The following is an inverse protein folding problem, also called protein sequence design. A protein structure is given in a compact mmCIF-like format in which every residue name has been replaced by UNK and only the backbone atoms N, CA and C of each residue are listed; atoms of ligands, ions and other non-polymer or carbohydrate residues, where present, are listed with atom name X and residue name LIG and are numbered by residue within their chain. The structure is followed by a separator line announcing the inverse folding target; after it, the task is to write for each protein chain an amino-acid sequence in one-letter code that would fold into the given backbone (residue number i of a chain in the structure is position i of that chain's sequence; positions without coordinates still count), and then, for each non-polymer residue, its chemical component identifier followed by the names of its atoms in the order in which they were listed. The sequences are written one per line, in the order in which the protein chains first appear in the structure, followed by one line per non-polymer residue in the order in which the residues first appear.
data_IF_356822932893
#
_entry.id   IF_356822932893
#
_cell.length_a   1.000
_cell.length_b   1.000
_cell.length_c   1.000
_cell.angle_alpha   90.00
_cell.angle_beta   90.00
_cell.angle_gamma   90.00
#
_symmetry.space_group_name_H-M   'P 1'
#
loop_
_entity.id
_entity.type
_entity.pdbx_description
1 polymer ?
#
# COMPACT_ATOMS: atom_id res chain seq x y z
N UNK A 1 -61.56 -59.59 7.55
CA UNK A 1 -62.17 -58.76 6.68
C UNK A 1 -62.28 -57.20 8.04
N UNK A 2 -61.35 -56.33 7.07
CA UNK A 2 -61.64 -55.14 7.62
C UNK A 2 -60.19 -54.77 8.42
N UNK A 3 -59.34 -54.18 7.57
CA UNK A 3 -58.17 -53.69 8.52
C UNK A 3 -58.23 -51.95 8.94
N UNK A 4 -58.18 -51.51 9.93
CA UNK A 4 -58.34 -49.93 10.00
C UNK A 4 -56.73 -49.51 10.58
N UNK A 5 -56.41 -48.77 9.68
CA UNK A 5 -54.79 -47.63 9.45
C UNK A 5 -55.01 -46.56 10.55
N UNK A 6 -53.98 -46.96 11.23
CA UNK A 6 -53.71 -46.08 12.18
C UNK A 6 -52.71 -44.86 11.13
N UNK A 7 -52.78 -43.81 11.36
CA UNK A 7 -52.28 -42.94 10.76
C UNK A 7 -51.11 -42.09 11.71
N UNK A 8 -50.11 -41.73 12.03
CA UNK A 8 -49.41 -41.00 12.68
C UNK A 8 -48.80 -39.91 11.89
N UNK A 9 -49.62 -38.60 12.46
CA UNK A 9 -48.71 -37.48 12.09
C UNK A 9 -47.83 -37.29 12.81
N UNK A 10 -46.89 -37.31 12.30
CA UNK A 10 -45.37 -36.99 12.66
C UNK A 10 -45.50 -35.56 12.53
N UNK A 11 -45.63 -34.55 13.35
CA UNK A 11 -45.04 -33.07 13.65
C UNK A 11 -43.48 -33.03 13.44
N UNK A 12 -43.45 -32.17 12.01
CA UNK A 12 -42.31 -31.91 11.82
C UNK A 12 -41.61 -30.29 12.44
N UNK A 13 -40.78 -30.83 13.45
CA UNK A 13 -40.41 -29.89 14.24
C UNK A 13 -39.56 -28.91 13.26
N UNK A 14 -39.53 -27.04 13.68
CA UNK A 14 -39.06 -26.38 12.89
C UNK A 14 -37.62 -26.60 12.77
N UNK A 15 -36.88 -26.81 11.37
CA UNK A 15 -35.62 -26.88 10.64
C UNK A 15 -35.09 -25.33 11.52
N UNK A 16 -34.01 -25.35 12.67
CA UNK A 16 -33.13 -24.52 12.67
C UNK A 16 -32.47 -24.09 11.47
N UNK A 17 -32.77 -23.00 10.70
CA UNK A 17 -31.08 -22.52 9.93
C UNK A 17 -30.30 -22.34 10.62
N UNK A 18 -29.68 -23.28 10.24
CA UNK A 18 -28.24 -23.62 10.74
C UNK A 18 -27.28 -22.02 9.51
N UNK A 19 -26.65 -20.82 10.42
CA UNK A 19 -26.36 -19.86 10.17
C UNK A 19 -25.53 -20.08 8.79
N UNK A 20 -25.57 -19.87 7.66
CA UNK A 20 -24.53 -20.09 6.23
C UNK A 20 -22.91 -19.91 7.30
N UNK A 21 -22.38 -20.91 6.95
CA UNK A 21 -20.63 -20.82 7.58
C UNK A 21 -20.37 -20.93 6.26
N UNK A 22 -20.17 -19.59 5.61
CA UNK A 22 -19.53 -18.60 4.96
C UNK A 22 -18.21 -19.05 4.91
N UNK A 23 -17.93 -20.35 4.89
CA UNK A 23 -16.40 -20.58 4.17
C UNK A 23 -15.56 -19.24 3.77
N UNK A 24 -14.48 -18.95 5.25
CA UNK A 24 -13.85 -17.68 4.65
C UNK A 24 -12.64 -18.51 4.31
N UNK A 25 -12.68 -18.40 3.02
CA UNK A 25 -11.27 -18.87 2.21
C UNK A 25 -10.63 -17.90 2.48
N UNK A 26 -9.66 -18.25 3.39
CA UNK A 26 -8.60 -17.44 3.80
C UNK A 26 -7.44 -17.10 2.63
N UNK A 27 -7.42 -16.38 2.11
CA UNK A 27 -6.46 -16.01 1.22
C UNK A 27 -5.20 -16.10 1.56
N UNK A 28 -4.65 -16.69 1.39
CA UNK A 28 -3.35 -16.73 1.64
C UNK A 28 -2.58 -16.06 0.52
N UNK A 29 -1.30 -15.19 0.74
CA UNK A 29 -0.88 -14.59 -0.35
C UNK A 29 0.30 -15.54 -0.63
N UNK A 30 0.90 -15.89 -2.13
CA UNK A 30 1.20 -16.64 -2.88
C UNK A 30 2.39 -15.97 -3.43
N UNK A 31 3.64 -16.14 -2.83
CA UNK A 31 4.66 -14.95 -3.53
C UNK A 31 4.96 -15.81 -5.02
N UNK A 32 4.76 -17.11 -5.01
CA UNK A 32 4.60 -17.66 -6.43
C UNK A 32 3.80 -17.04 -7.67
N UNK A 33 2.94 -16.57 -7.17
CA UNK A 33 1.75 -16.60 -8.29
C UNK A 33 1.50 -14.87 -8.80
N UNK A 34 1.96 -13.88 -7.27
CA UNK A 34 2.29 -12.51 -7.53
C UNK A 34 2.87 -11.98 -8.91
N UNK A 35 1.94 -10.86 -9.56
CA UNK A 35 2.70 -10.32 -10.52
C UNK A 35 3.23 -8.81 -9.75
N UNK A 36 4.69 -8.78 -9.85
CA UNK A 36 5.43 -8.14 -9.16
C UNK A 36 6.32 -7.47 -10.07
N UNK A 37 6.14 -5.72 -9.81
CA UNK A 37 7.29 -5.04 -10.96
C UNK A 37 9.06 -5.26 -11.24
N UNK A 38 9.16 -6.02 -12.11
CA UNK A 38 10.46 -6.22 -12.69
C UNK A 38 11.40 -5.57 -12.31
N UNK A 39 11.51 -3.90 -13.05
CA UNK A 39 12.63 -3.24 -12.52
C UNK A 39 11.92 -1.89 -12.22
N UNK A 40 12.76 -0.77 -11.81
CA UNK A 40 12.88 0.73 -11.59
C UNK A 40 12.30 1.18 -12.88
N UNK A 41 12.91 0.63 -14.23
CA UNK A 41 12.70 1.63 -15.63
C UNK A 41 11.54 0.97 -15.77
N UNK A 42 10.61 0.36 -15.24
CA UNK A 42 9.18 -0.47 -15.51
C UNK A 42 8.23 0.86 -14.71
N UNK A 43 8.50 1.53 -13.84
CA UNK A 43 7.80 2.63 -13.32
C UNK A 43 7.43 3.61 -14.57
N UNK A 44 8.57 3.87 -15.03
CA UNK A 44 7.79 4.96 -16.67
C UNK A 44 7.06 4.17 -17.42
N UNK A 45 6.42 3.31 -17.34
CA UNK A 45 5.25 2.17 -18.08
C UNK A 45 4.21 1.99 -17.34
N UNK A 46 3.97 2.66 -16.87
CA UNK A 46 3.02 2.50 -15.79
C UNK A 46 1.64 3.72 -16.39
N UNK A 47 0.75 3.19 -16.96
CA UNK A 47 -0.64 3.83 -17.09
C UNK A 47 -0.87 5.12 -16.86
N UNK A 48 -1.27 6.09 -17.26
CA UNK A 48 -2.37 7.20 -16.62
C UNK A 48 -3.23 6.37 -15.86
N UNK A 49 -3.91 7.16 -15.44
CA UNK A 49 -5.02 6.71 -14.59
C UNK A 49 -4.97 6.90 -13.21
N UNK A 50 -6.14 6.01 -12.95
CA UNK A 50 -6.18 5.57 -11.63
C UNK A 50 -5.73 3.97 -10.86
N UNK A 51 -4.22 4.20 -10.08
CA UNK A 51 -3.71 3.01 -9.83
C UNK A 51 -3.08 2.58 -8.72
N UNK A 52 -3.71 1.53 -7.68
CA UNK A 52 -3.30 1.30 -6.64
C UNK A 52 -1.99 0.57 -6.60
N UNK A 53 -0.69 1.43 -6.22
CA UNK A 53 0.51 1.42 -5.82
C UNK A 53 0.97 0.56 -4.67
N UNK A 54 1.22 -0.71 -4.48
CA UNK A 54 1.74 -0.87 -2.96
C UNK A 54 2.79 -1.78 -2.70
N UNK A 55 3.28 -1.81 -1.86
CA UNK A 55 4.97 -1.95 -1.62
C UNK A 55 4.80 -3.61 -1.08
N UNK A 56 5.72 -4.68 -1.39
CA UNK A 56 5.58 -5.54 -0.47
C UNK A 56 7.41 -6.05 -0.23
N UNK A 57 7.59 -6.54 1.28
CA UNK A 57 8.90 -6.83 1.82
C UNK A 57 8.33 -8.24 2.35
N UNK A 58 9.58 -8.86 3.16
CA UNK A 58 9.45 -9.95 3.65
C UNK A 58 8.05 -9.92 5.02
N UNK A 59 8.14 -8.68 5.80
CA UNK A 59 7.66 -8.47 7.00
C UNK A 59 5.78 -7.96 6.24
N UNK A 60 5.73 -7.58 5.21
CA UNK A 60 4.23 -7.64 4.44
C UNK A 60 3.95 -9.07 4.45
N UNK A 61 4.80 -9.71 3.60
CA UNK A 61 4.13 -10.98 3.46
C UNK A 61 3.96 -11.70 4.38
N UNK A 62 4.78 -11.92 5.42
CA UNK A 62 4.62 -12.38 6.77
C UNK A 62 3.49 -12.16 7.34
N UNK A 63 2.72 -10.68 7.45
CA UNK A 63 1.38 -10.43 7.75
C UNK A 63 0.17 -10.79 6.91
N UNK A 64 0.76 -10.59 5.86
CA UNK A 64 -0.35 -11.14 5.08
C UNK A 64 -0.71 -12.44 4.96
N UNK A 65 0.14 -13.43 5.93
CA UNK A 65 -0.17 -14.93 5.86
C UNK A 65 -1.27 -15.08 6.92
N UNK A 66 -1.59 -13.69 7.75
CA UNK A 66 -2.12 -14.21 8.76
C UNK A 66 -3.58 -12.74 8.73
N UNK A 67 -3.81 -12.28 8.00
CA UNK A 67 -4.38 -11.19 7.51
C UNK A 67 -4.95 -11.34 5.98
N UNK A 68 -6.26 -11.84 5.93
CA UNK A 68 -6.85 -12.22 4.59
C UNK A 68 -7.33 -10.92 3.63
N UNK A 69 -7.79 -10.20 4.60
CA UNK A 69 -7.85 -8.49 4.10
C UNK A 69 -6.84 -7.86 3.35
N UNK A 70 -5.32 -7.98 4.00
CA UNK A 70 -3.70 -7.21 3.70
C UNK A 70 -3.65 -8.34 2.83
N UNK A 71 -3.33 -9.51 2.54
CA UNK A 71 -3.04 -10.46 1.34
C UNK A 71 -4.06 -10.36 -0.16
N UNK A 72 -5.47 -9.84 0.25
CA UNK A 72 -6.55 -9.69 -0.88
C UNK A 72 -6.12 -7.70 -1.32
N UNK A 73 -5.83 -7.20 -0.68
CA UNK A 73 -5.21 -5.70 -1.06
C UNK A 73 -3.90 -5.59 -1.42
N UNK A 74 -2.92 -6.27 -1.00
CA UNK A 74 -1.57 -6.65 -2.04
C UNK A 74 -1.53 -7.38 -3.25
N UNK A 75 -2.26 -8.34 -3.17
CA UNK A 75 -3.13 -9.03 -4.19
C UNK A 75 -4.32 -8.42 -5.34
N UNK A 76 -4.54 -7.78 -5.18
CA UNK A 76 -5.61 -7.10 -5.88
C UNK A 76 -5.21 -5.61 -5.86
N UNK A 77 -4.14 -5.03 -5.36
CA UNK A 77 -3.99 -3.58 -6.07
C UNK A 77 -3.08 -3.80 -7.60
N UNK A 78 -3.08 -2.59 -8.28
CA UNK A 78 -2.78 -2.74 -9.41
C UNK A 78 -1.80 -2.88 -9.78
N UNK A 79 -0.75 -2.72 -9.07
CA UNK A 79 0.99 -2.68 -8.98
C UNK A 79 1.21 -2.61 -7.71
N UNK A 80 2.57 -4.07 -7.77
CA UNK A 80 3.31 -4.49 -6.24
C UNK A 80 4.46 -4.32 -6.21
N UNK A 81 4.85 -3.44 -6.17
CA UNK A 81 6.89 -3.57 -6.19
C UNK A 81 7.58 -3.95 -5.32
N UNK A 82 8.76 -4.87 -5.26
CA UNK A 82 9.45 -5.42 -4.62
C UNK A 82 10.03 -4.02 -3.48
N UNK A 83 9.81 -4.26 -2.35
CA UNK A 83 10.07 -3.32 -1.79
C UNK A 83 11.00 -4.16 -0.31
N UNK A 84 12.21 -4.64 -0.68
CA UNK A 84 13.12 -5.78 -0.24
C UNK A 84 13.80 -6.93 -1.04
N UNK A 85 14.96 -6.80 -0.91
CA UNK A 85 15.91 -7.50 -1.83
C UNK A 85 15.52 -9.19 -0.97
N UNK A 86 15.26 -9.25 -0.03
CA UNK A 86 14.88 -10.71 0.15
C UNK A 86 13.57 -11.30 -0.96
N UNK A 87 12.71 -10.55 -1.25
CA UNK A 87 11.61 -10.75 -2.19
C UNK A 87 12.18 -10.81 -3.83
N UNK A 88 13.36 -9.99 -3.68
CA UNK A 88 13.88 -10.38 -5.16
C UNK A 88 14.88 -11.68 -5.14
N UNK A 89 15.26 -11.94 -4.46
CA UNK A 89 15.69 -13.22 -3.87
C UNK A 89 15.00 -14.29 -4.01
N UNK A 90 13.89 -14.26 -3.06
CA UNK A 90 12.63 -15.14 -2.55
C UNK A 90 12.28 -15.68 -4.21
N UNK A 91 11.88 -14.15 -5.38
CA UNK A 91 11.26 -15.10 -6.67
C UNK A 91 12.01 -15.65 -7.41
N UNK A 92 12.84 -15.40 -7.17
CA UNK A 92 14.04 -16.32 -8.27
C UNK A 92 14.35 -17.70 -7.68
N UNK A 93 14.54 -18.15 -6.20
CA UNK A 93 14.53 -19.03 -5.53
C UNK A 93 13.43 -20.32 -5.81
N UNK A 94 12.10 -19.91 -5.82
CA UNK A 94 11.11 -20.02 -5.60
C UNK A 94 10.53 -20.31 -7.37
N UNK A 95 11.63 -19.73 -8.36
CA UNK A 95 10.84 -19.77 -9.77
C UNK A 95 9.23 -19.21 -10.17
N UNK A 96 9.45 -17.78 -9.10
CA UNK A 96 7.90 -17.26 -9.55
C UNK A 96 7.70 -16.81 -10.36
N UNK A 97 6.56 -16.20 -10.80
CA UNK A 97 5.58 -16.01 -12.33
C UNK A 97 6.72 -14.78 -12.30
N UNK A 98 6.95 -13.42 -11.61
CA UNK A 98 7.56 -12.83 -11.55
C UNK A 98 8.54 -13.03 -10.87
N UNK A 99 9.79 -12.16 -12.17
CA UNK A 99 11.46 -12.61 -11.55
C UNK A 99 11.85 -11.19 -11.20
N UNK A 100 11.88 -9.96 -10.51
CA UNK A 100 11.90 -8.70 -10.44
C UNK A 100 13.94 -8.74 -10.42
N UNK A 101 14.91 -8.06 -11.53
CA UNK A 101 16.05 -8.55 -11.20
C UNK A 101 16.21 -7.40 -10.17
N UNK A 102 15.81 -5.91 -9.66
CA UNK A 102 16.42 -5.37 -8.91
C UNK A 102 15.18 -4.73 -7.74
N UNK A 103 15.28 -4.55 -6.15
CA UNK A 103 14.59 -4.48 -5.42
C UNK A 103 14.28 -2.63 -5.98
N UNK A 104 12.71 -2.30 -5.43
CA UNK A 104 12.58 -0.83 -6.14
C UNK A 104 11.57 -0.39 -4.61
N UNK A 105 12.05 0.50 -3.89
CA UNK A 105 11.41 0.69 -2.87
C UNK A 105 10.68 1.66 -2.64
N UNK A 106 9.61 2.08 -1.44
CA UNK A 106 8.67 2.88 -1.82
C UNK A 106 9.53 4.58 -2.03
N UNK A 107 10.23 4.54 -1.55
CA UNK A 107 10.96 5.75 -1.85
C UNK A 107 11.54 6.12 -3.17
N UNK A 108 12.08 4.88 -3.81
CA UNK A 108 11.94 4.93 -5.39
C UNK A 108 10.98 5.18 -5.98
N UNK A 109 9.69 4.94 -5.83
CA UNK A 109 8.66 5.42 -6.37
C UNK A 109 8.05 6.58 -6.09
N UNK A 110 8.22 7.37 -5.06
CA UNK A 110 8.05 8.39 -4.56
C UNK A 110 8.87 9.23 -5.22
N UNK A 111 10.26 9.24 -5.16
CA UNK A 111 11.05 10.12 -6.17
C UNK A 111 10.53 10.07 -7.81
N UNK A 112 10.42 8.96 -7.93
CA UNK A 112 9.93 8.58 -9.52
C UNK A 112 8.50 9.89 -10.14
N UNK A 113 7.60 9.77 -8.91
CA UNK A 113 6.68 10.03 -9.17
C UNK A 113 6.71 11.35 -9.17
N UNK A 114 6.93 12.06 -7.93
CA UNK A 114 7.14 13.50 -7.99
C UNK A 114 8.14 14.13 -8.97
N UNK A 115 9.21 13.75 -9.57
CA UNK A 115 9.54 13.92 -10.15
C UNK A 115 9.29 14.00 -11.76
N UNK A 116 8.37 12.77 -12.09
CA UNK A 116 7.28 12.93 -13.26
C UNK A 116 6.07 14.12 -13.38
N UNK A 117 5.49 14.46 -12.23
CA UNK A 117 4.77 15.28 -11.71
C UNK A 117 4.82 16.60 -11.61
N UNK A 118 5.84 17.12 -11.21
CA UNK A 118 6.83 17.78 -11.26
C UNK A 118 7.54 18.84 -12.81
N UNK A 119 7.47 17.68 -13.24
CA UNK A 119 8.20 18.20 -15.04
C UNK A 119 7.31 18.20 -15.77
N UNK A 120 6.13 17.68 -15.75
CA UNK A 120 4.56 17.91 -16.06
C UNK A 120 3.81 19.10 -16.06
N UNK A 121 4.46 19.22 -14.22
CA UNK A 121 3.82 20.97 -14.26
C UNK A 121 4.55 21.87 -15.00
N UNK A 122 5.75 22.01 -15.11
CA UNK A 122 6.82 22.46 -16.05
C UNK A 122 6.43 23.01 -17.22
N UNK A 123 6.22 21.48 -17.82
CA UNK A 123 5.79 21.63 -18.88
C UNK A 123 4.34 22.48 -19.07
N UNK A 124 3.41 22.15 -18.32
CA UNK A 124 2.31 23.04 -18.59
C UNK A 124 2.42 24.41 -18.45
N UNK A 125 3.04 24.66 -17.27
CA UNK A 125 3.34 25.92 -17.11
C UNK A 125 4.22 27.18 -18.55
N UNK A 126 5.13 26.21 -19.12
CA UNK A 126 5.83 26.88 -19.96
C UNK A 126 4.68 27.15 -21.43
N UNK A 127 3.68 25.97 -21.39
CA UNK A 127 2.90 25.60 -22.58
C UNK A 127 1.93 26.98 -22.43
N UNK A 128 1.64 27.37 -21.18
CA UNK A 128 0.13 28.34 -21.14
C UNK A 128 0.35 29.53 -21.46
N UNK A 129 0.02 30.07 -22.81
CA UNK A 129 -0.01 31.36 -22.91
C UNK A 129 -0.78 31.68 -21.33
N UNK A 130 -0.81 33.32 -21.19
CA UNK A 130 -1.11 34.20 -20.21
C UNK A 130 -2.32 33.88 -19.76
N UNK A 131 -2.98 33.83 -20.93
CA UNK A 131 -4.90 33.24 -20.72
C UNK A 131 -5.55 32.32 -20.25
N UNK A 132 -4.72 31.38 -20.21
CA UNK A 132 -5.54 29.58 -20.24
C UNK A 132 -5.48 29.48 -18.67
N UNK A 133 -5.04 30.54 -17.70
CA UNK A 133 -5.02 29.67 -16.27
C UNK A 133 -5.42 28.48 -15.90
N UNK A 134 -4.92 28.06 -16.43
CA UNK A 134 -3.89 26.39 -15.83
C UNK A 134 -3.86 26.50 -14.15
N UNK A 135 -4.83 25.46 -13.30
CA UNK A 135 -4.82 25.23 -11.76
C UNK A 135 -3.48 24.74 -11.95
N UNK A 136 -2.14 24.75 -11.25
CA UNK A 136 -1.29 23.88 -10.45
C UNK A 136 -1.55 22.57 -10.27
N UNK A 137 -0.94 21.46 -10.93
CA UNK A 137 -1.14 20.04 -10.49
C UNK A 137 -0.69 20.11 -9.03
N UNK A 138 -1.65 19.12 -8.64
CA UNK A 138 -1.77 19.03 -7.20
C UNK A 138 -1.53 17.11 -6.70
N UNK A 139 -0.50 17.24 -5.39
CA UNK A 139 -0.01 16.30 -4.56
C UNK A 139 -0.27 15.78 -3.48
N UNK A 140 -1.38 15.01 -2.88
CA UNK A 140 -2.26 15.06 -1.78
C UNK A 140 -1.54 13.89 -0.74
N UNK A 141 -0.85 14.55 0.06
CA UNK A 141 -0.40 13.74 1.28
C UNK A 141 -1.45 13.37 2.49
N UNK A 142 -2.00 11.96 2.25
CA UNK A 142 -2.96 11.47 3.49
C UNK A 142 -2.18 10.43 4.26
N UNK A 143 -2.26 10.57 5.86
CA UNK A 143 -1.64 10.61 6.85
C UNK A 143 -0.84 11.16 8.03
N UNK A 144 -0.33 10.34 8.52
CA UNK A 144 0.61 10.32 9.52
C UNK A 144 0.35 12.18 10.46
N UNK A 145 1.03 12.35 11.34
CA UNK A 145 0.48 13.56 12.24
C UNK A 145 0.47 14.96 11.30
N UNK A 146 0.29 15.79 11.61
CA UNK A 146 0.03 17.17 11.31
C UNK A 146 1.50 18.20 11.44
N UNK A 147 2.07 17.56 12.00
CA UNK A 147 3.68 17.80 12.32
C UNK A 147 4.34 17.78 10.94
N UNK A 148 4.36 16.27 10.75
CA UNK A 148 5.15 15.60 9.77
C UNK A 148 4.70 16.10 8.36
N UNK A 149 3.12 16.12 7.73
CA UNK A 149 2.69 16.94 6.92
C UNK A 149 2.85 18.41 7.06
N UNK A 150 3.40 19.26 7.59
CA UNK A 150 3.84 20.57 7.86
C UNK A 150 5.02 20.95 7.56
N UNK A 151 5.92 19.81 7.76
CA UNK A 151 7.61 19.43 7.61
C UNK A 151 8.00 19.14 6.00
N UNK A 152 7.11 18.38 5.52
CA UNK A 152 6.91 17.58 4.28
C UNK A 152 6.19 19.00 2.96
N UNK A 153 5.17 20.01 3.71
CA UNK A 153 4.76 21.27 2.62
C UNK A 153 5.89 21.57 2.68
N UNK A 154 7.00 22.18 3.86
CA UNK A 154 8.03 23.52 3.77
C UNK A 154 8.88 22.60 2.77
N UNK A 155 9.61 21.23 2.81
CA UNK A 155 10.27 20.94 1.70
C UNK A 155 9.80 20.55 0.49
N UNK A 156 8.44 20.41 0.35
CA UNK A 156 7.76 19.96 -1.26
C UNK A 156 7.68 21.34 -1.84
N UNK A 157 7.59 22.55 -1.46
CA UNK A 157 7.41 24.03 -1.66
C UNK A 157 8.88 24.30 -2.05
N UNK A 158 9.95 23.78 -1.87
CA UNK A 158 11.20 24.19 -2.22
C UNK A 158 12.08 23.03 -3.79
N UNK A 159 11.18 21.68 -2.99
CA UNK A 159 12.31 20.51 -3.76
C UNK A 159 11.08 20.78 -5.31
N UNK A 160 9.69 20.86 -5.05
CA UNK A 160 8.77 20.84 -6.21
C UNK A 160 7.84 22.06 -6.26
N UNK A 161 8.31 22.85 -6.69
CA UNK A 161 7.67 24.39 -6.70
C UNK A 161 6.76 25.13 -7.04
N UNK A 162 6.64 23.57 -8.82
CA UNK A 162 5.26 24.04 -9.35
C UNK A 162 3.76 23.12 -9.04
N UNK A 163 4.37 22.46 -8.13
CA UNK A 163 3.26 21.49 -7.13
C UNK A 163 2.46 21.99 -6.82
N UNK A 164 1.05 22.17 -6.07
CA UNK A 164 0.09 22.38 -5.14
C UNK A 164 0.35 21.24 -4.24
N UNK A 165 0.87 20.92 -3.07
CA UNK A 165 1.10 20.44 -2.21
C UNK A 165 -0.51 20.16 -1.32
N UNK A 166 -1.27 19.09 -1.11
CA UNK A 166 -2.81 19.01 -0.43
C UNK A 166 -2.04 18.42 1.48
N UNK A 167 -2.60 18.70 2.51
CA UNK A 167 -2.20 17.30 2.65
C UNK A 167 -3.36 16.66 3.91
N UNK A 168 -3.66 16.00 4.36
CA UNK A 168 -4.71 15.43 5.72
C UNK A 168 -4.29 14.65 6.13
N UNK A 169 -4.58 15.12 7.67
CA UNK A 169 -3.87 14.01 8.93
C UNK A 169 -5.28 13.21 9.27
N UNK A 170 -5.17 12.19 9.38
CA UNK A 170 -6.61 11.71 9.62
C UNK A 170 -6.64 11.08 11.34
N UNK A 171 -7.46 11.24 11.87
CA UNK A 171 -7.03 10.79 13.29
C UNK A 171 -6.49 9.86 13.25
N UNK A 172 -5.10 9.96 15.07
CA UNK A 172 -4.86 8.91 15.44
C UNK A 172 -5.25 8.01 16.17
N UNK A 173 -5.92 6.37 15.52
CA UNK A 173 -6.76 5.24 16.00
C UNK A 173 -6.57 4.09 14.94
N UNK A 174 -6.52 2.68 15.80
CA UNK A 174 -6.10 1.57 15.41
C UNK A 174 -7.40 1.71 13.82
N UNK A 175 -8.20 1.67 14.35
CA UNK A 175 -9.61 1.61 13.17
C UNK A 175 -10.40 2.79 12.81
N UNK A 176 -10.70 3.30 12.17
CA UNK A 176 -11.65 4.24 11.52
C UNK A 176 -13.08 4.19 11.55
N UNK A 177 -13.66 4.83 12.44
CA UNK A 177 -15.25 4.69 12.05
C UNK A 177 -15.91 5.01 11.27
N UNK A 178 -17.10 5.05 10.50
CA UNK A 178 -17.55 5.36 9.15
C UNK A 178 -17.69 6.61 8.89
N UNK A 179 -17.54 7.37 10.05
CA UNK A 179 -17.80 9.15 10.03
C UNK A 179 -15.83 9.34 9.69
N UNK A 180 -15.10 8.62 9.81
CA UNK A 180 -13.91 9.19 9.70
C UNK A 180 -13.62 8.75 8.21
N UNK A 181 -13.88 7.45 8.19
CA UNK A 181 -13.93 7.24 6.24
C UNK A 181 -14.32 7.65 5.61
N UNK A 182 -15.81 8.64 5.85
CA UNK A 182 -16.55 9.81 5.18
C UNK A 182 -15.62 11.02 4.67
N UNK A 183 -15.26 11.07 6.17
CA UNK A 183 -14.43 12.51 6.07
C UNK A 183 -12.75 12.44 5.35
N UNK A 184 -12.42 11.12 4.85
CA UNK A 184 -11.21 11.30 4.71
C UNK A 184 -11.46 10.73 3.00
N UNK A 185 -12.47 10.29 2.49
CA UNK A 185 -12.76 10.03 1.36
C UNK A 185 -13.35 11.25 0.48
N UNK A 186 -13.81 11.91 1.23
CA UNK A 186 -14.30 13.68 1.43
C UNK A 186 -13.32 14.43 0.69
N UNK A 187 -12.17 14.75 2.18
CA UNK A 187 -11.03 15.49 1.76
C UNK A 187 -10.51 15.06 0.15
N UNK A 188 -10.06 13.35 0.07
CA UNK A 188 -9.41 13.32 -1.51
C UNK A 188 -10.15 13.56 -2.26
N UNK A 189 -11.68 13.19 -2.30
CA UNK A 189 -12.31 13.41 -3.17
C UNK A 189 -12.72 14.89 -3.94
N UNK A 190 -12.60 15.63 -2.65
CA UNK A 190 -12.70 17.08 -3.06
C UNK A 190 -11.16 17.77 -3.65
N UNK A 191 -10.37 17.03 -2.86
CA UNK A 191 -8.48 18.02 -3.17
C UNK A 191 -9.11 17.63 -4.77
N UNK A 192 -8.82 16.10 -5.16
CA UNK A 192 -8.85 15.72 -6.65
C UNK A 192 -7.46 16.07 -7.05
N UNK A 193 -6.83 14.56 -6.44
CA UNK A 193 -5.04 14.89 -6.67
C UNK A 193 -4.57 14.42 -7.84
N UNK A 194 -3.65 15.21 -8.73
CA UNK A 194 -2.91 14.41 -9.87
C UNK A 194 -1.97 13.51 -9.34
N UNK A 195 -1.88 13.04 -7.71
CA UNK A 195 -1.04 12.38 -7.42
C UNK A 195 -1.33 11.98 -5.72
N UNK A 196 -1.72 10.91 -5.31
CA UNK A 196 -2.13 10.70 -3.98
C UNK A 196 -1.11 9.74 -2.93
N UNK A 197 -0.31 10.34 -2.39
CA UNK A 197 0.68 9.17 -1.23
C UNK A 197 -0.52 9.10 0.27
N UNK A 198 -0.57 7.48 0.81
CA UNK A 198 -0.86 7.12 1.55
C UNK A 198 -0.49 6.67 2.56
N UNK A 199 0.07 7.33 3.86
CA UNK A 199 1.41 7.15 4.68
C UNK A 199 1.10 6.84 6.15
N UNK A 200 0.06 5.82 6.39
CA UNK A 200 -0.11 5.18 7.47
C UNK A 200 0.99 4.17 7.95
N UNK A 201 1.16 3.70 8.84
CA UNK A 201 1.68 2.23 9.64
C UNK A 201 0.89 1.00 8.67
N UNK A 202 1.35 0.34 7.79
CA UNK A 202 0.85 -0.88 7.38
C UNK A 202 0.76 -2.05 8.34
N UNK A 203 -0.17 -3.24 8.59
CA UNK A 203 -1.13 -2.73 6.81
C UNK A 203 -2.21 -2.05 6.86
N UNK A 204 -2.69 -1.21 7.84
CA UNK A 204 -3.27 -0.23 7.73
C UNK A 204 -4.01 0.05 6.78
N UNK A 205 -2.80 1.11 6.11
CA UNK A 205 -2.92 1.78 4.69
C UNK A 205 -3.42 1.02 3.21
N UNK A 206 -2.93 -0.22 3.06
CA UNK A 206 -3.42 -1.16 1.98
C UNK A 206 -4.48 -1.25 2.26
N UNK A 207 -4.93 -2.26 3.50
CA UNK A 207 -6.57 -2.56 3.84
C UNK A 207 -7.72 -0.93 3.76
N UNK A 208 -7.35 -0.33 4.18
CA UNK A 208 -8.05 0.92 3.48
C UNK A 208 -8.41 1.21 2.52
N UNK A 209 -6.96 1.64 1.60
CA UNK A 209 -6.97 2.00 0.18
C UNK A 209 -7.73 1.00 -0.46
N UNK A 210 -7.89 -0.19 -0.38
CA UNK A 210 -8.29 -1.34 -0.58
C UNK A 210 -9.95 -1.21 -0.64
N UNK A 211 -9.99 -1.38 0.77
CA UNK A 211 -11.58 -1.17 1.13
C UNK A 211 -12.30 -0.35 0.72
N UNK A 212 -11.88 0.89 0.28
CA UNK A 212 -12.51 2.04 0.15
C UNK A 212 -12.18 2.49 -1.80
N UNK A 213 -11.46 1.97 -2.26
CA UNK A 213 -11.18 1.95 -3.79
C UNK A 213 -12.12 2.34 -4.31
N UNK A 214 -12.81 2.05 -4.30
CA UNK A 214 -14.65 2.21 -4.93
C UNK A 214 -15.37 3.55 -4.67
N UNK A 215 -14.77 4.10 -3.93
CA UNK A 215 -15.32 5.18 -3.22
C UNK A 215 -14.21 6.27 -3.77
N UNK A 216 -13.08 6.33 -3.55
CA UNK A 216 -12.25 7.28 -4.17
C UNK A 216 -12.57 7.30 -5.76
N UNK A 217 -12.98 9.02 -5.85
CA UNK A 217 -13.28 9.75 -7.24
C UNK A 217 -12.02 10.53 -7.60
N UNK A 218 -11.07 9.60 -7.83
CA UNK A 218 -9.58 10.23 -8.62
C UNK A 218 -9.52 9.58 -9.68
N UNK A 219 -8.41 10.49 -10.47
CA UNK A 219 -7.94 9.54 -11.61
C UNK A 219 -6.51 9.66 -12.19
N UNK A 220 -5.67 9.54 -10.30
CA UNK A 220 -4.28 9.15 -10.05
C UNK A 220 -3.76 8.33 -9.96
N UNK A 221 -2.43 8.24 -10.08
CA UNK A 221 -1.38 7.00 -9.47
C UNK A 221 -1.96 7.75 -7.38
N UNK A 222 -2.06 6.19 -7.22
CA UNK A 222 -2.22 6.36 -5.41
C UNK A 222 -0.94 5.16 -4.61
N UNK A 223 -0.14 5.69 -4.13
CA UNK A 223 0.91 4.70 -3.22
C UNK A 223 0.62 4.96 -1.95
N UNK A 224 0.96 3.55 -1.70
CA UNK A 224 0.96 3.68 0.09
C UNK A 224 1.97 3.21 0.36
N UNK A 225 3.05 4.44 0.63
CA UNK A 225 4.57 4.70 0.96
C UNK A 225 4.62 5.31 2.53
N UNK A 226 4.01 4.71 3.75
CA UNK A 226 4.40 5.43 5.08
C UNK A 226 5.04 5.65 5.38
N UNK A 227 6.39 4.82 5.40
CA UNK A 227 8.06 5.12 5.80
C UNK A 227 8.44 6.50 5.35
N UNK A 228 8.76 7.22 4.01
CA UNK A 228 8.60 7.78 3.20
C UNK A 228 8.64 9.05 3.61
N UNK A 229 7.22 9.02 4.43
CA UNK A 229 6.60 10.61 4.97
C UNK A 229 7.60 10.99 6.06
N UNK A 230 8.07 10.38 6.83
CA UNK A 230 9.26 10.25 7.79
C UNK A 230 10.13 10.69 7.53
N UNK A 231 10.72 10.07 6.08
CA UNK A 231 11.79 10.07 5.65
C UNK A 231 11.76 11.72 5.04
N UNK A 232 10.63 11.76 3.83
CA UNK A 232 10.68 13.21 3.22
C UNK A 232 10.72 14.27 4.06
N UNK A 233 9.95 14.02 6.03
CA UNK A 233 9.93 15.39 6.49
C UNK A 233 11.22 15.55 7.45
N UNK A 234 11.99 14.06 7.06
CA UNK A 234 13.34 14.56 7.50
C UNK A 234 13.32 13.91 9.08
N UNK A 235 12.32 13.77 9.81
CA UNK A 235 11.94 13.33 11.20
C UNK A 235 12.64 11.92 11.64
N UNK A 236 13.05 11.13 10.16
CA UNK A 236 14.00 9.63 10.57
C UNK A 236 14.86 9.90 9.54
N UNK A 237 16.04 9.58 9.71
CA UNK A 237 17.28 9.93 9.06
C UNK A 237 17.02 8.46 8.80
N UNK A 238 17.15 8.18 7.08
CA UNK A 238 17.53 7.48 6.08
C UNK A 238 19.13 6.65 6.28
N UNK A 239 19.22 4.80 6.07
CA UNK A 239 20.40 4.63 6.05
C UNK A 239 21.33 5.76 4.76
N UNK A 240 22.59 5.63 5.12
CA UNK A 240 23.45 5.97 4.39
C UNK A 240 23.74 5.29 3.36
N UNK A 241 23.93 5.91 1.80
CA UNK A 241 23.77 5.46 0.58
C UNK A 241 24.12 3.79 0.01
N UNK A 242 25.53 3.65 0.99
CA UNK A 242 26.36 2.80 0.84
C UNK A 242 25.45 1.50 1.67
N UNK A 243 24.54 1.51 2.43
CA UNK A 243 24.09 0.62 3.16
C UNK A 243 22.39 0.12 2.27
N UNK A 244 21.49 1.02 1.45
CA UNK A 244 20.76 1.38 0.32
C UNK A 244 21.27 0.26 -0.46
N UNK A 245 22.58 0.84 -1.23
CA UNK A 245 23.02 -0.01 -2.56
C UNK A 245 23.69 -1.35 -2.18
N UNK A 246 23.48 -1.51 -1.25
CA UNK A 246 24.13 -3.10 -0.34
C UNK A 246 23.04 -3.80 0.01
N UNK A 247 22.04 -3.33 0.04
CA UNK A 247 20.58 -3.82 0.61
C UNK A 247 20.47 -4.43 2.01
N UNK A 248 21.18 -3.35 2.62
CA UNK A 248 21.68 -4.05 3.80
C UNK A 248 20.59 -2.59 5.03
N UNK A 249 19.92 -1.67 4.35
CA UNK A 249 18.99 -0.50 4.86
C UNK A 249 18.58 -1.13 5.98
N UNK A 250 17.81 -2.49 5.96
CA UNK A 250 17.37 -3.25 7.29
C UNK A 250 18.34 -3.80 8.58
N UNK A 251 19.31 -3.86 8.28
CA UNK A 251 20.69 -4.20 9.31
C UNK A 251 20.89 -2.50 9.75
N UNK A 252 21.06 -1.37 9.22
CA UNK A 252 21.38 -0.18 9.55
C UNK A 252 20.26 0.27 10.97
N UNK A 253 18.58 -0.10 10.19
CA UNK A 253 17.06 0.47 10.59
C UNK A 253 17.38 -0.74 12.09
N UNK A 254 17.93 -1.75 11.94
CA UNK A 254 18.16 -3.10 12.97
C UNK A 254 19.20 -1.97 14.28
N UNK A 255 20.11 -1.55 13.88
CA UNK A 255 21.53 -1.16 14.80
C UNK A 255 20.85 0.18 15.35
N UNK A 256 20.31 1.67 14.82
CA UNK A 256 19.56 2.43 14.86
C UNK A 256 18.75 2.08 16.38
N UNK A 257 17.86 0.98 16.35
CA UNK A 257 16.22 0.64 16.77
C UNK A 257 16.20 -0.91 17.15
N UNK A 258 17.17 -1.31 17.55
CA UNK A 258 17.33 -2.72 17.88
C UNK A 258 15.89 -3.56 18.85
N UNK A 259 15.82 -2.98 19.62
CA UNK A 259 14.33 -2.98 20.40
C UNK A 259 13.12 -3.21 19.99
N UNK A 260 12.97 -2.67 18.82
CA UNK A 260 11.58 -2.32 17.94
C UNK A 260 11.81 -3.61 16.59
N UNK A 261 13.50 -3.34 15.99
CA UNK A 261 13.53 -3.70 14.99
C UNK A 261 13.90 -5.44 14.92
N UNK A 262 14.25 -5.95 16.15
CA UNK A 262 15.11 -7.07 16.16
C UNK A 262 13.73 -7.97 15.79
N UNK A 263 12.41 -8.21 16.16
CA UNK A 263 11.84 -9.21 15.80
C UNK A 263 11.17 -8.92 14.60
N UNK A 264 11.10 -7.95 13.86
CA UNK A 264 11.08 -7.58 12.77
C UNK A 264 11.38 -8.46 11.59
N UNK A 265 13.43 -7.82 12.01
CA UNK A 265 13.92 -8.79 10.63
C UNK A 265 14.93 -9.76 10.75
N UNK A 266 14.66 -10.51 12.36
CA UNK A 266 15.74 -11.54 13.23
C UNK A 266 14.46 -12.77 12.83
N UNK A 267 13.71 -12.59 13.31
CA UNK A 267 12.30 -13.68 13.14
C UNK A 267 11.32 -13.47 11.97
N UNK A 268 11.30 -11.93 11.76
CA UNK A 268 10.67 -12.24 10.71
C UNK A 268 11.08 -12.61 9.24
N UNK A 269 12.25 -12.51 9.34
CA UNK A 269 13.28 -13.07 7.72
C UNK A 269 13.51 -14.43 7.91
N UNK A 270 13.71 -15.31 9.44
CA UNK A 270 13.34 -17.03 9.66
C UNK A 270 12.32 -17.53 9.10
N UNK A 271 11.07 -16.03 9.73
CA UNK A 271 9.51 -16.88 9.00
C UNK A 271 9.66 -16.77 8.07
N UNK A 272 9.97 -15.58 6.85
CA UNK A 272 9.58 -15.51 5.55
C UNK A 272 10.37 -16.59 5.01
N UNK A 273 11.66 -17.04 5.29
CA UNK A 273 12.10 -18.13 4.42
C UNK A 273 11.92 -19.43 4.66
N UNK A 274 10.90 -19.62 6.12
CA UNK A 274 10.18 -20.76 6.42
C UNK A 274 9.06 -20.59 5.58
N UNK A 275 8.16 -19.68 5.41
CA UNK A 275 7.20 -19.44 4.40
C UNK A 275 7.28 -19.84 2.82
N UNK A 276 8.48 -19.51 2.57
CA UNK A 276 9.45 -19.84 0.92
C UNK A 276 9.64 -21.09 0.83
N UNK A 277 9.73 -22.09 1.78
CA UNK A 277 9.78 -23.47 1.44
C UNK A 277 8.50 -24.30 1.34
N UNK A 278 7.53 -23.37 1.68
CA UNK A 278 6.26 -24.19 1.63
C UNK A 278 5.23 -23.28 -0.22
N UNK A 279 6.23 -22.28 -0.65
CA UNK A 279 5.51 -21.87 -1.70
C UNK A 279 6.09 -22.93 -2.98
#
# INVERSE_FOLDING_TARGET
MRNPTFGIIVRLGRLMRLPQLSYICIVMLRLKTLTILGSRAELASLPDGKLLINTVNAHSFNTAQKDSLFAEALQKGDVLIPDGVSIVKACKWIKAKSQPTERVAGWDLFAFEMDRLEQRAKELANAADDATGKLPLKVMFMGSSPKVLSLIEKRAAVDYPHLKVVTYSPPYKPEFTDEDNKAIIEAINSANPDLLWIGMTAPKQEKWTYAHWHELDIHCHVGTIGAVFDFYAGTVERAPLWWQEHGLEWAYRLMKEPRRMWRRYILGNVLFLWNMTKE
#
